data_IF_676274183311
#
_entry.id   IF_676274183311
#
_cell.length_a   1.000
_cell.length_b   1.000
_cell.length_c   1.000
_cell.angle_alpha   90.00
_cell.angle_beta   90.00
_cell.angle_gamma   90.00
#
_symmetry.space_group_name_H-M   'P 1'
#
loop_
_entity.id
_entity.type
_entity.pdbx_description
1 polymer ?
#
# COMPACT_ATOMS: atom_id res chain seq x y z
N UNK A 1 17.34 -8.18 -22.08
CA UNK A 1 16.19 -8.93 -21.69
C UNK A 1 15.25 -9.20 -20.26
N UNK A 2 13.93 -8.27 -19.70
CA UNK A 2 13.96 -8.10 -18.89
C UNK A 2 13.99 -9.49 -17.96
N UNK A 3 14.81 -9.96 -16.84
CA UNK A 3 15.22 -10.98 -16.21
C UNK A 3 13.73 -11.10 -14.93
N UNK A 4 13.42 -12.40 -14.62
CA UNK A 4 12.05 -12.41 -13.76
C UNK A 4 12.15 -11.49 -12.61
N UNK A 5 13.72 -11.14 -11.91
CA UNK A 5 13.70 -10.39 -10.76
C UNK A 5 13.00 -8.84 -11.50
N UNK A 6 13.62 -8.08 -12.85
CA UNK A 6 13.39 -6.80 -12.93
C UNK A 6 11.26 -7.19 -12.73
N UNK A 7 10.67 -7.90 -13.38
CA UNK A 7 9.41 -8.44 -13.56
C UNK A 7 8.53 -7.96 -12.27
N UNK A 8 9.46 -8.90 -11.22
CA UNK A 8 8.73 -8.43 -9.78
C UNK A 8 9.24 -7.37 -9.30
N UNK A 9 10.22 -6.88 -9.57
CA UNK A 9 10.67 -5.38 -8.97
C UNK A 9 8.83 -4.51 -9.46
N UNK A 10 9.06 -4.38 -11.12
CA UNK A 10 7.95 -3.81 -11.87
C UNK A 10 6.09 -4.38 -11.32
N UNK A 11 6.34 -5.41 -11.03
CA UNK A 11 4.65 -6.06 -10.15
C UNK A 11 5.02 -4.92 -8.69
N UNK A 12 5.93 -5.39 -7.99
CA UNK A 12 6.08 -5.31 -6.71
C UNK A 12 5.87 -3.36 -6.65
N UNK A 13 6.56 -2.45 -7.56
CA UNK A 13 6.13 -0.98 -7.63
C UNK A 13 4.79 -0.44 -8.06
N UNK A 14 4.24 -1.05 -8.66
CA UNK A 14 2.66 -0.83 -9.20
C UNK A 14 2.01 -1.11 -8.43
N UNK A 15 1.77 -2.30 -7.67
CA UNK A 15 1.16 -2.93 -6.04
C UNK A 15 1.41 -2.09 -5.48
N UNK A 16 2.64 -1.73 -4.49
CA UNK A 16 2.90 -0.81 -3.97
C UNK A 16 2.27 0.58 -3.86
N UNK A 17 2.56 0.99 -5.15
CA UNK A 17 2.07 2.57 -5.62
C UNK A 17 0.60 2.50 -5.38
N UNK A 18 -0.57 1.47 -5.94
CA UNK A 18 -1.21 1.39 -5.98
C UNK A 18 -2.72 0.91 -4.54
N UNK A 19 -1.46 0.28 -3.70
CA UNK A 19 -1.86 0.12 -2.39
C UNK A 19 -2.02 1.64 -1.72
N UNK A 20 -0.94 1.93 -1.90
CA UNK A 20 -0.62 3.02 -1.55
C UNK A 20 -1.60 4.41 -1.80
N UNK A 21 -1.73 4.52 -2.88
CA UNK A 21 -2.41 5.70 -3.13
C UNK A 21 -3.53 5.47 -2.61
N UNK A 22 -4.50 4.06 -2.82
CA UNK A 22 -5.86 3.90 -2.07
C UNK A 22 -5.93 4.11 -0.65
N UNK A 23 -4.39 4.40 0.09
CA UNK A 23 -4.57 4.04 1.51
C UNK A 23 -4.85 5.89 1.71
N UNK A 24 -3.38 6.44 0.76
CA UNK A 24 -3.26 7.91 1.16
C UNK A 24 -4.64 8.74 0.62
N UNK A 25 -5.52 8.37 -0.32
CA UNK A 25 -6.21 9.20 -1.46
C UNK A 25 -7.68 8.07 -0.92
N UNK A 26 -8.04 7.18 -0.53
CA UNK A 26 -9.23 6.76 -0.56
C UNK A 26 -9.23 5.71 0.95
N UNK A 27 -8.58 6.42 2.08
CA UNK A 27 -8.57 6.80 3.41
C UNK A 27 -9.98 5.75 4.01
N UNK A 28 -11.14 6.39 3.69
CA UNK A 28 -12.32 5.92 4.17
C UNK A 28 -12.20 4.63 3.77
N UNK A 29 -12.57 4.35 2.42
CA UNK A 29 -12.27 2.87 1.57
C UNK A 29 -11.68 2.08 2.28
N UNK A 30 -10.71 2.03 2.64
CA UNK A 30 -9.51 1.19 3.35
C UNK A 30 -9.88 1.14 4.98
N UNK A 31 -10.52 1.91 5.92
CA UNK A 31 -11.11 1.83 7.12
C UNK A 31 -12.57 0.83 7.14
N UNK A 32 -13.44 0.91 6.01
CA UNK A 32 -14.37 0.39 5.48
C UNK A 32 -14.15 -1.41 5.86
N UNK A 33 -13.40 -1.57 4.57
CA UNK A 33 -12.74 -2.57 4.24
C UNK A 33 -11.95 -3.23 5.73
N UNK A 34 -11.15 -2.81 6.27
CA UNK A 34 -10.29 -3.08 7.74
C UNK A 34 -11.39 -3.39 8.51
N UNK A 35 -12.73 -3.06 8.58
CA UNK A 35 -13.61 -3.24 9.60
C UNK A 35 -14.74 -4.16 9.29
N UNK A 36 -14.62 -4.51 7.91
CA UNK A 36 -15.28 -5.75 7.02
C UNK A 36 -14.70 -6.68 7.43
N UNK A 37 -13.23 -6.85 7.81
CA UNK A 37 -11.98 -7.53 7.54
C UNK A 37 -11.84 -8.15 9.51
N UNK A 38 -11.91 -6.76 10.10
CA UNK A 38 -12.10 -7.22 11.75
C UNK A 38 -13.59 -7.49 12.04
N UNK A 39 -14.78 -7.22 11.38
CA UNK A 39 -15.70 -8.04 11.75
C UNK A 39 -15.90 -9.41 11.82
N UNK A 40 -15.03 -9.94 10.86
CA UNK A 40 -14.88 -11.24 10.27
C UNK A 40 -14.17 -12.13 11.39
N UNK A 41 -12.76 -11.56 11.74
CA UNK A 41 -11.38 -11.92 12.32
C UNK A 41 -11.57 -11.37 13.50
N UNK A 42 -11.66 -10.29 13.80
CA UNK A 42 -11.51 -9.79 15.20
C UNK A 42 -12.28 -10.76 16.31
N UNK A 43 -11.42 -10.90 17.84
CA UNK A 43 -11.86 -10.98 18.50
C UNK A 43 -12.80 -9.89 19.72
N UNK A 44 -12.76 -8.99 19.20
CA UNK A 44 -13.75 -7.66 19.44
C UNK A 44 -14.25 -7.00 17.70
N UNK A 45 -15.22 -7.22 17.39
CA UNK A 45 -15.79 -6.88 16.14
C UNK A 45 -16.24 -5.33 16.72
N UNK A 46 -16.47 -4.71 15.41
CA UNK A 46 -16.72 -3.35 15.42
C UNK A 46 -18.00 -3.12 16.62
N UNK A 47 -18.99 -4.07 15.79
CA UNK A 47 -20.62 -4.24 16.24
C UNK A 47 -20.56 -4.53 17.59
N UNK A 48 -19.67 -5.11 18.22
CA UNK A 48 -19.33 -5.34 19.75
C UNK A 48 -19.52 -4.30 20.83
N UNK A 49 -18.23 -3.39 19.84
CA UNK A 49 -17.41 -2.41 21.00
C UNK A 49 -17.59 -0.78 19.98
N UNK A 50 -18.85 -0.32 19.61
CA UNK A 50 -18.90 0.94 18.43
C UNK A 50 -18.03 1.87 18.76
N UNK A 51 -18.01 2.66 20.42
CA UNK A 51 -17.50 3.48 21.35
C UNK A 51 -15.88 3.51 20.95
N UNK A 52 -15.20 2.39 21.24
CA UNK A 52 -14.00 2.08 20.68
C UNK A 52 -13.12 2.64 19.14
N UNK A 53 -14.32 2.33 18.40
CA UNK A 53 -13.76 2.18 17.28
C UNK A 53 -14.06 3.48 16.20
N UNK A 54 -14.97 4.54 17.30
CA UNK A 54 -15.63 5.77 17.15
C UNK A 54 -14.21 6.65 17.41
N UNK A 55 -14.17 6.68 18.95
CA UNK A 55 -13.07 7.23 19.77
C UNK A 55 -11.16 6.70 18.85
N UNK A 56 -11.20 6.13 18.06
CA UNK A 56 -9.87 5.82 17.27
C UNK A 56 -10.08 6.01 15.90
N UNK A 57 -11.46 6.69 15.63
CA UNK A 57 -11.35 6.89 13.78
C UNK A 57 -10.70 7.95 13.44
N UNK A 58 -10.16 9.20 13.97
CA UNK A 58 -9.18 9.96 13.40
C UNK A 58 -8.06 9.71 13.10
N UNK A 59 -7.55 8.55 14.77
CA UNK A 59 -6.65 8.33 14.23
C UNK A 59 -5.98 7.00 13.53
N UNK A 60 -7.27 6.21 13.23
CA UNK A 60 -6.82 5.28 11.65
C UNK A 60 -6.78 5.72 10.96
N UNK A 61 -7.43 7.11 10.34
CA UNK A 61 -7.86 7.87 9.68
C UNK A 61 -5.77 8.51 8.85
N UNK A 62 -5.77 8.63 10.07
CA UNK A 62 -4.54 9.38 9.94
C UNK A 62 -3.44 8.69 9.69
N UNK A 63 -3.97 7.17 10.40
CA UNK A 63 -2.54 6.21 10.38
C UNK A 63 -2.57 5.71 8.73
N UNK A 64 -3.65 5.10 8.50
CA UNK A 64 -3.97 4.98 6.83
C UNK A 64 -3.52 5.63 5.91
N UNK A 65 -3.39 7.03 5.89
CA UNK A 65 -2.88 8.09 5.00
C UNK A 65 -1.31 8.10 5.09
N UNK A 66 -0.95 8.15 6.43
CA UNK A 66 0.55 8.39 6.12
C UNK A 66 1.42 7.01 6.03
N UNK A 67 0.57 5.59 6.41
CA UNK A 67 1.16 4.90 5.74
C UNK A 67 0.98 4.72 3.55
N UNK A 68 -0.62 4.64 3.74
CA UNK A 68 0.15 5.54 2.03
C UNK A 68 0.59 6.00 1.43
N UNK A 69 1.04 7.51 1.94
CA UNK A 69 2.19 8.14 1.98
C UNK A 69 3.47 7.55 1.58
N UNK A 70 3.75 6.51 2.51
CA UNK A 70 5.03 5.92 3.21
C UNK A 70 5.03 5.03 1.68
N UNK A 71 4.16 4.12 1.52
CA UNK A 71 3.88 3.04 0.57
C UNK A 71 4.30 3.65 -0.85
N UNK A 72 3.07 4.94 -1.06
CA UNK A 72 4.09 5.88 -2.41
C UNK A 72 4.83 6.14 -2.52
N UNK A 73 5.96 6.72 -1.94
CA UNK A 73 7.82 7.04 -1.21
C UNK A 73 8.22 5.14 -2.07
N UNK A 74 8.09 4.49 -1.00
CA UNK A 74 8.30 3.02 -1.48
C UNK A 74 8.45 2.81 -3.13
N UNK A 75 6.94 2.67 -3.12
CA UNK A 75 6.66 2.04 -4.51
C UNK A 75 7.48 3.16 -5.88
N UNK A 76 7.54 4.54 -5.57
CA UNK A 76 7.87 5.12 -6.29
C UNK A 76 10.01 5.08 -6.38
N UNK A 77 10.42 4.75 -5.20
CA UNK A 77 12.02 4.40 -5.09
C UNK A 77 11.75 3.00 -6.09
N UNK A 78 10.97 1.54 -5.89
CA UNK A 78 10.95 0.73 -6.78
C UNK A 78 10.80 0.81 -8.28
N UNK A 79 10.44 2.10 -9.08
CA UNK A 79 9.74 2.13 -10.12
C UNK A 79 11.17 2.71 -9.95
N UNK A 80 11.70 3.42 -9.99
CA UNK A 80 13.31 4.68 -10.17
C UNK A 80 13.80 3.13 -10.12
N UNK A 81 14.25 2.28 -9.21
CA UNK A 81 14.96 1.01 -9.17
C UNK A 81 14.74 0.35 -10.75
N UNK A 82 13.48 -0.06 -11.12
CA UNK A 82 12.77 -0.93 -12.09
C UNK A 82 13.41 -0.09 -13.57
N UNK A 83 13.04 1.01 -13.77
CA UNK A 83 13.02 2.15 -14.77
C UNK A 83 14.85 2.04 -14.83
N UNK A 84 15.68 2.03 -14.04
CA UNK A 84 17.14 1.92 -14.12
C UNK A 84 17.96 0.64 -14.65
N UNK A 85 17.01 -0.05 -13.97
CA UNK A 85 17.53 -1.55 -14.65
C UNK A 85 17.03 -1.66 -15.69
N UNK A 86 16.20 -1.26 -16.52
CA UNK A 86 15.35 -1.57 -17.98
C UNK A 86 16.08 -0.40 -18.67
N UNK A 87 16.24 0.74 -18.28
CA UNK A 87 16.66 1.74 -19.46
C UNK A 87 18.43 1.81 -19.26
N UNK A 88 19.07 1.67 -18.55
CA UNK A 88 20.25 1.78 -18.00
C UNK A 88 21.12 0.60 -17.98
N UNK A 89 20.23 -0.29 -17.03
CA UNK A 89 21.67 -1.31 -17.15
C UNK A 89 21.43 -2.16 -18.45
N UNK A 90 20.23 -2.66 -18.96
CA UNK A 90 19.89 -3.73 -19.86
C UNK A 90 20.48 -2.75 -21.36
N UNK A 91 20.86 -1.57 -21.36
CA UNK A 91 21.63 -0.56 -21.97
C UNK A 91 23.17 -1.15 -23.00
N UNK A 92 23.71 -1.21 -21.71
CA UNK A 92 25.16 -1.66 -21.53
C UNK A 92 25.47 -3.18 -22.62
N UNK A 93 26.07 -2.75 -23.47
CA UNK A 93 26.45 -4.76 -23.94
C UNK A 93 27.32 -5.01 -22.53
N UNK A 94 27.50 -6.88 -22.42
CA UNK A 94 27.48 -7.42 -21.56
C UNK A 94 29.68 -6.95 -21.58
#
# INVERSE_FOLDING_TARGET
MATATLIAIWLLALGTLGVGATFAFRTETAIALQERAAERISSTPPSENPEFYDDTQEHRLWTFRFGGVVLLIVGFLLLGVAAYGTFVVDSFPP
#
